data_IF_328202574515
#
_entry.id   IF_328202574515
#
_cell.length_a   1.000
_cell.length_b   1.000
_cell.length_c   1.000
_cell.angle_alpha   90.00
_cell.angle_beta   90.00
_cell.angle_gamma   90.00
#
_symmetry.space_group_name_H-M   'P 1'
#
loop_
_entity.id
_entity.type
_entity.pdbx_description
1 polymer ?
#
# COMPACT_ATOMS: atom_id res chain seq x y z
N UNK A 1 6.69 -0.23 -4.17
CA UNK A 1 6.92 -1.79 -4.60
C UNK A 1 6.05 -2.71 -4.50
N UNK A 2 4.96 -2.45 -3.80
CA UNK A 2 3.86 -3.25 -4.49
C UNK A 2 2.59 -2.26 -4.73
N UNK A 3 1.65 -3.04 -5.96
CA UNK A 3 1.13 -2.17 -6.56
C UNK A 3 -0.22 -2.01 -6.26
N UNK A 4 -1.04 -1.53 -5.77
CA UNK A 4 -2.33 -0.97 -4.69
C UNK A 4 -3.46 -0.96 -5.91
N UNK A 5 -3.18 -0.53 -6.96
CA UNK A 5 -4.14 0.16 -7.96
C UNK A 5 -5.25 -1.06 -9.00
N UNK A 6 -4.42 -2.29 -9.06
CA UNK A 6 -5.07 -3.35 -9.99
C UNK A 6 -6.00 -3.90 -8.73
N UNK A 7 -5.77 -4.13 -7.94
CA UNK A 7 -6.51 -5.18 -6.69
C UNK A 7 -7.69 -4.16 -6.04
N UNK A 8 -7.59 -2.95 -6.14
CA UNK A 8 -8.61 -2.18 -5.21
C UNK A 8 -9.68 -1.77 -6.60
N UNK A 9 -9.18 -1.98 -7.84
CA UNK A 9 -10.69 -2.11 -8.50
C UNK A 9 -10.82 -3.36 -9.11
N UNK A 10 -10.11 -4.63 -9.15
CA UNK A 10 -10.75 -5.61 -8.74
C UNK A 10 -12.31 -5.68 -7.80
N UNK A 11 -11.90 -5.16 -6.53
CA UNK A 11 -13.12 -4.75 -5.83
C UNK A 11 -13.74 -4.10 -6.12
N UNK A 12 -13.14 -2.67 -6.64
CA UNK A 12 -14.62 -1.57 -6.53
C UNK A 12 -15.46 -1.68 -7.55
N UNK A 13 -14.75 -2.38 -8.86
CA UNK A 13 -15.34 -2.65 -9.73
C UNK A 13 -16.52 -3.92 -9.77
N UNK A 14 -15.93 -4.97 -9.06
CA UNK A 14 -16.97 -5.73 -8.56
C UNK A 14 -18.37 -5.24 -7.39
N UNK A 15 -17.74 -4.63 -6.29
CA UNK A 15 -18.52 -3.92 -5.87
C UNK A 15 -19.87 -3.05 -6.74
N UNK A 16 -18.98 -2.17 -7.27
CA UNK A 16 -19.99 -1.49 -7.63
C UNK A 16 -20.74 -1.13 -9.63
N UNK A 17 -20.16 -2.78 -9.58
CA UNK A 17 -20.51 -3.02 -10.97
C UNK A 17 -19.90 -2.05 -12.14
N UNK A 18 -18.50 -1.63 -11.49
CA UNK A 18 -18.22 -0.19 -13.22
C UNK A 18 -16.88 -1.20 -13.42
N UNK A 19 -16.51 -0.67 -14.69
CA UNK A 19 -15.15 -1.26 -15.15
C UNK A 19 -14.09 -0.38 -15.30
N UNK A 20 -13.67 0.20 -14.24
CA UNK A 20 -12.71 1.45 -14.36
C UNK A 20 -11.16 0.27 -14.26
N UNK A 21 -10.16 1.11 -15.12
CA UNK A 21 -8.98 0.70 -15.52
C UNK A 21 -7.62 1.23 -14.84
N UNK A 22 -6.59 1.02 -14.55
CA UNK A 22 -5.45 1.58 -13.43
C UNK A 22 -5.04 2.62 -14.72
N UNK A 23 -5.48 2.52 -16.41
CA UNK A 23 -4.78 3.74 -17.01
C UNK A 23 -5.51 5.02 -17.31
N UNK A 24 -6.52 4.94 -16.13
CA UNK A 24 -7.68 6.24 -16.13
C UNK A 24 -6.69 6.87 -14.68
N UNK A 25 -6.11 6.23 -14.08
CA UNK A 25 -5.45 6.65 -12.87
C UNK A 25 -4.00 8.02 -13.16
N UNK A 26 -4.27 9.09 -13.09
CA UNK A 26 -3.08 9.70 -13.11
C UNK A 26 -2.50 10.45 -12.16
N UNK A 27 -3.58 9.75 -10.80
CA UNK A 27 -2.85 10.97 -9.48
C UNK A 27 -3.33 9.78 -8.58
N UNK A 28 -2.93 10.03 -7.29
CA UNK A 28 -3.56 9.30 -5.89
C UNK A 28 -5.14 10.17 -5.42
N UNK A 29 -5.69 10.76 -5.78
CA UNK A 29 -6.76 11.08 -5.64
C UNK A 29 -7.91 10.41 -5.92
N UNK A 30 -8.03 9.24 -5.83
CA UNK A 30 -9.14 8.51 -6.24
C UNK A 30 -10.40 8.77 -6.43
N UNK A 31 -11.38 9.80 -5.76
CA UNK A 31 -12.64 10.29 -5.47
C UNK A 31 -12.63 11.34 -6.59
N UNK A 32 -11.24 11.97 -7.62
CA UNK A 32 -11.51 12.89 -8.45
C UNK A 32 -12.06 11.94 -9.61
N UNK A 33 -11.45 10.91 -9.61
CA UNK A 33 -11.74 9.67 -11.03
C UNK A 33 -12.52 9.04 -10.83
N UNK A 34 -12.90 8.09 -9.99
CA UNK A 34 -13.71 7.80 -9.80
C UNK A 34 -15.39 8.31 -9.21
N UNK A 35 -15.30 9.52 -8.78
CA UNK A 35 -16.29 9.94 -8.01
C UNK A 35 -16.70 10.23 -6.30
N UNK A 36 -17.59 11.22 -5.95
CA UNK A 36 -17.29 10.79 -4.57
C UNK A 36 -16.92 12.01 -4.31
N UNK A 37 -16.38 11.97 -2.49
CA UNK A 37 -15.85 12.96 -1.88
C UNK A 37 -14.76 11.68 -1.53
N UNK A 38 -13.73 12.64 -1.08
CA UNK A 38 -12.49 12.36 -0.33
C UNK A 38 -12.60 11.63 1.07
N UNK A 39 -13.50 11.43 1.85
CA UNK A 39 -13.80 10.96 2.67
C UNK A 39 -14.49 9.61 2.77
N UNK A 40 -15.56 9.65 1.52
CA UNK A 40 -16.48 8.55 1.16
C UNK A 40 -14.89 7.25 1.01
N UNK A 41 -14.62 8.30 -0.36
CA UNK A 41 -13.25 7.34 -0.58
C UNK A 41 -12.35 6.64 0.14
N UNK A 42 -12.05 7.33 1.47
CA UNK A 42 -11.50 7.00 2.18
C UNK A 42 -12.14 6.00 3.42
N UNK A 43 -13.70 5.93 3.22
CA UNK A 43 -14.23 4.62 3.75
C UNK A 43 -14.04 3.39 3.02
N UNK A 44 -14.54 3.83 1.74
CA UNK A 44 -14.33 2.64 0.99
C UNK A 44 -13.16 1.88 1.16
N UNK A 45 -11.58 2.79 0.78
CA UNK A 45 -10.32 2.06 0.95
C UNK A 45 -10.15 1.05 2.45
N UNK A 46 -11.01 1.84 3.45
CA UNK A 46 -10.58 0.39 4.77
C UNK A 46 -11.31 -0.01 4.29
N UNK A 47 -12.75 -0.48 4.03
CA UNK A 47 -13.73 -2.04 3.50
C UNK A 47 -12.62 -2.89 2.60
N UNK A 48 -12.19 -1.94 1.71
CA UNK A 48 -11.40 -2.63 1.00
C UNK A 48 -9.95 -3.24 1.38
N UNK A 49 -9.28 -2.59 2.37
CA UNK A 49 -8.17 -3.71 3.07
C UNK A 49 -9.04 -5.11 4.27
N UNK A 50 -9.92 -5.26 4.30
CA UNK A 50 -10.72 -6.08 5.21
C UNK A 50 -11.23 -7.07 4.39
N UNK A 51 -10.80 -6.67 2.85
CA UNK A 51 -11.18 -7.83 2.01
C UNK A 51 -10.34 -9.09 1.59
N UNK A 52 -10.26 -9.67 0.89
CA UNK A 52 -9.25 -11.03 0.10
C UNK A 52 -8.37 -10.21 -0.92
N UNK A 53 -9.35 -8.84 -1.74
CA UNK A 53 -8.40 -8.41 -2.71
C UNK A 53 -6.98 -7.70 -2.13
N UNK A 54 -7.46 -7.10 -1.10
CA UNK A 54 -6.06 -6.48 -0.53
C UNK A 54 -4.84 -7.52 -0.03
N UNK A 55 -5.19 -8.74 -0.35
CA UNK A 55 -3.77 -9.62 0.14
C UNK A 55 -3.32 -10.18 -1.27
N UNK A 56 -4.34 -10.22 -2.53
CA UNK A 56 -3.84 -10.69 -3.64
C UNK A 56 -3.42 -9.05 -4.46
N UNK A 57 -1.90 -8.71 -4.06
CA UNK A 57 -1.46 -7.77 -4.65
C UNK A 57 -0.48 -8.01 -5.21
N UNK A 58 -0.09 -7.29 -6.55
CA UNK A 58 1.24 -7.58 -7.45
C UNK A 58 2.03 -6.93 -7.09
N UNK A 59 3.44 -6.93 -6.96
CA UNK A 59 4.33 -6.61 -6.87
C UNK A 59 4.94 -5.83 -8.25
N UNK A 60 5.40 -4.35 -8.48
CA UNK A 60 5.96 -3.32 -9.25
C UNK A 60 6.87 -4.73 -9.80
N UNK A 61 7.33 -4.67 -11.04
CA UNK A 61 8.25 -5.04 -11.80
C UNK A 61 9.54 -4.48 -11.67
N UNK A 62 10.76 -5.35 -11.47
CA UNK A 62 11.81 -5.25 -10.99
C UNK A 62 12.11 -4.86 -9.64
N UNK A 63 10.61 -4.38 -8.45
CA UNK A 63 11.10 -4.08 -7.47
C UNK A 63 11.73 -5.37 -6.38
N UNK A 64 11.61 -6.33 -6.61
CA UNK A 64 11.88 -7.87 -6.31
C UNK A 64 13.50 -8.02 -6.04
N UNK A 65 14.06 -7.58 -7.46
CA UNK A 65 15.36 -7.58 -7.96
C UNK A 65 16.29 -6.63 -7.59
N UNK A 66 16.11 -5.33 -7.70
CA UNK A 66 16.70 -3.96 -6.83
C UNK A 66 16.87 -4.49 -5.32
N UNK A 67 15.47 -4.90 -4.53
CA UNK A 67 15.74 -4.81 -3.39
C UNK A 67 16.91 -5.99 -2.72
N UNK A 68 16.58 -6.82 -3.91
CA UNK A 68 17.13 -8.43 -3.16
C UNK A 68 18.75 -7.95 -3.52
N UNK A 69 18.96 -7.78 -4.52
CA UNK A 69 20.87 -7.03 -4.67
C UNK A 69 20.87 -6.20 -4.07
N UNK A 70 20.60 -4.78 -3.56
CA UNK A 70 21.13 -4.28 -2.25
C UNK A 70 21.22 -5.14 -0.73
N UNK A 71 19.78 -6.25 -0.48
CA UNK A 71 20.70 -6.87 0.51
C UNK A 71 21.56 -8.07 0.53
N UNK A 72 21.77 -8.46 -0.79
CA UNK A 72 22.84 -8.85 -1.04
C UNK A 72 24.34 -8.44 -0.94
N UNK A 73 24.57 -7.25 -1.10
CA UNK A 73 25.04 -6.28 -0.85
C UNK A 73 26.08 -5.50 0.43
N UNK A 74 24.99 -6.18 1.46
CA UNK A 74 24.69 -6.29 2.73
C UNK A 74 24.08 -5.04 3.11
N UNK A 75 23.41 -4.07 2.41
CA UNK A 75 22.46 -3.04 3.25
C UNK A 75 21.55 -2.79 3.84
N UNK A 76 20.78 -2.44 4.85
CA UNK A 76 19.87 -2.54 5.41
C UNK A 76 18.41 -1.70 4.66
N UNK A 77 17.60 -3.02 4.29
CA UNK A 77 16.51 -2.00 3.26
C UNK A 77 15.21 -2.15 4.61
N UNK A 78 14.60 -0.70 4.52
CA UNK A 78 13.22 0.04 5.22
C UNK A 78 12.12 0.03 4.53
N UNK A 79 11.45 -0.11 5.07
CA UNK A 79 9.55 0.41 4.54
C UNK A 79 9.37 1.61 4.95
N UNK A 80 8.67 2.54 4.38
CA UNK A 80 8.22 3.57 4.93
C UNK A 80 6.87 3.89 4.03
N UNK A 81 5.62 3.52 4.71
CA UNK A 81 4.15 3.41 3.97
C UNK A 81 3.54 4.35 4.95
N UNK A 82 2.32 4.82 3.71
CA UNK A 82 1.45 5.45 3.85
C UNK A 82 0.15 4.78 5.07
N UNK A 83 0.06 3.54 4.70
CA UNK A 83 -1.07 2.50 5.04
C UNK A 83 -1.30 3.24 6.77
N UNK A 84 -2.44 2.74 6.91
CA UNK A 84 -2.96 2.84 8.56
C UNK A 84 -2.18 1.51 9.49
N UNK A 85 -2.03 1.95 10.73
CA UNK A 85 -1.45 0.76 11.44
C UNK A 85 -2.01 -0.54 11.57
N UNK A 86 -3.17 -0.30 11.73
CA UNK A 86 -4.23 -1.58 11.45
C UNK A 86 -4.12 -2.82 10.84
N UNK A 87 -3.55 -1.99 9.39
CA UNK A 87 -2.98 -2.68 8.55
C UNK A 87 -1.85 -3.76 8.52
N UNK A 88 -1.39 -3.56 9.40
CA UNK A 88 0.38 -3.73 10.01
C UNK A 88 0.66 -5.12 9.78
N UNK A 89 -0.38 -6.53 10.19
CA UNK A 89 -0.17 -7.86 10.37
C UNK A 89 -0.50 -8.03 8.80
N UNK A 90 -1.57 -7.58 7.91
CA UNK A 90 -1.52 -7.86 6.87
C UNK A 90 -0.38 -7.63 5.69
N UNK A 91 0.35 -5.98 6.06
CA UNK A 91 1.39 -5.53 4.96
C UNK A 91 2.31 -6.23 5.46
N UNK A 92 3.07 -6.84 6.48
CA UNK A 92 4.01 -7.62 7.05
C UNK A 92 4.00 -8.88 6.46
N UNK A 93 2.75 -9.50 6.85
CA UNK A 93 2.29 -11.40 5.50
C UNK A 93 2.95 -11.24 4.29
N UNK A 94 2.38 -9.77 4.19
CA UNK A 94 2.50 -9.35 2.00
C UNK A 94 4.01 -9.68 2.04
N UNK A 95 4.71 -8.56 2.95
CA UNK A 95 6.00 -7.86 2.48
C UNK A 95 6.94 -9.13 2.52
N UNK A 96 6.93 -9.67 3.97
CA UNK A 96 7.84 -11.37 4.21
C UNK A 96 7.07 -12.60 3.21
N UNK A 97 6.17 -12.50 2.52
CA UNK A 97 5.63 -13.81 1.69
C UNK A 97 6.73 -13.11 0.17
N UNK A 98 6.69 -11.79 -0.36
CA UNK A 98 7.28 -11.48 -1.49
C UNK A 98 9.22 -11.67 -1.38
N UNK A 99 9.33 -10.64 -0.18
CA UNK A 99 10.98 -10.00 0.02
C UNK A 99 11.54 -10.80 1.16
N UNK A 100 10.94 -11.86 1.78
CA UNK A 100 11.64 -12.71 2.81
C UNK A 100 12.41 -11.73 3.80
N UNK A 101 13.09 -12.12 4.45
CA UNK A 101 14.37 -11.59 5.38
C UNK A 101 14.98 -10.22 4.59
N UNK A 102 15.06 -10.31 3.35
CA UNK A 102 15.35 -8.75 2.70
C UNK A 102 14.70 -7.13 3.41
N UNK A 103 14.11 -7.16 3.97
CA UNK A 103 13.49 -6.11 4.49
C UNK A 103 13.63 -6.40 5.96
N UNK A 104 14.08 -5.09 6.47
CA UNK A 104 14.75 -4.96 8.02
C UNK A 104 14.06 -4.78 8.93
N UNK A 105 12.90 -3.59 8.29
CA UNK A 105 11.93 -3.41 9.41
C UNK A 105 10.26 -2.69 8.40
N UNK A 106 9.43 -2.74 8.73
CA UNK A 106 8.47 -1.55 8.39
C UNK A 106 7.88 -0.47 9.15
N UNK A 107 7.87 0.24 8.97
CA UNK A 107 6.96 1.83 9.36
C UNK A 107 6.24 2.28 8.85
N UNK A 108 5.13 2.32 10.02
CA UNK A 108 3.63 3.18 9.28
C UNK A 108 3.63 4.49 10.00
N UNK A 109 3.14 5.49 8.52
CA UNK A 109 3.09 6.36 8.95
C UNK A 109 1.44 6.99 9.24
N UNK A 110 0.68 6.02 9.33
CA UNK A 110 -0.65 6.64 9.27
C UNK A 110 -1.87 7.62 8.67
N UNK A 111 -1.33 8.13 7.69
CA UNK A 111 -2.05 9.05 7.20
C UNK A 111 -3.10 9.42 6.77
N UNK A 112 -3.80 7.79 6.75
CA UNK A 112 -5.43 7.65 6.47
C UNK A 112 -5.82 7.15 7.34
N UNK A 113 -5.63 6.65 8.32
CA UNK A 113 -6.67 5.72 9.51
C UNK A 113 -7.60 6.86 10.52
N UNK A 114 -8.22 5.92 10.90
CA UNK A 114 -9.50 6.54 11.27
C UNK A 114 -9.08 6.90 12.95
N UNK A 115 -7.88 6.54 13.21
CA UNK A 115 -7.24 6.33 14.74
C UNK A 115 -6.29 6.65 14.91
N UNK A 116 -5.16 7.07 15.69
CA UNK A 116 -3.47 7.49 15.77
C UNK A 116 -3.36 8.55 15.43
N UNK A 117 -2.13 8.81 15.36
CA UNK A 117 -1.23 10.15 14.83
C UNK A 117 -0.52 10.08 13.70
N UNK A 118 -1.20 10.82 12.75
CA UNK A 118 -0.55 10.10 11.60
C UNK A 118 1.67 11.47 11.72
N UNK A 119 2.09 10.17 10.88
CA UNK A 119 3.86 10.87 11.27
C UNK A 119 3.88 11.38 9.77
N UNK A 120 5.09 12.41 9.74
CA UNK A 120 5.81 12.50 8.67
C UNK A 120 6.58 11.54 8.28
N UNK A 121 6.83 11.11 6.62
CA UNK A 121 7.75 10.01 6.36
C UNK A 121 9.06 10.87 6.44
N UNK A 122 9.67 11.78 6.60
CA UNK A 122 10.57 13.25 6.99
C UNK A 122 11.08 12.37 8.63
N UNK A 123 10.11 12.55 9.13
CA UNK A 123 10.13 12.22 10.64
C UNK A 123 10.52 10.83 10.78
N UNK A 124 10.13 9.69 10.35
CA UNK A 124 10.48 8.37 10.45
C UNK A 124 12.06 8.75 10.15
N UNK A 125 12.81 8.62 9.01
CA UNK A 125 13.79 8.61 8.67
C UNK A 125 15.14 9.27 9.13
N UNK A 126 14.61 10.30 10.00
CA UNK A 126 15.66 11.03 11.07
C UNK A 126 16.25 9.63 11.88
N UNK A 127 15.49 8.60 12.47
CA UNK A 127 15.95 7.63 13.27
C UNK A 127 16.55 6.05 12.02
N UNK A 128 16.76 6.20 11.23
CA UNK A 128 17.37 4.75 10.55
C UNK A 128 18.21 5.25 9.81
#
# INVERSE_FOLDING_TARGET
MIDFTPAFLRFYNEKYGTNHEKKEFHNYRFWEILGGTRERMTEIIHEYHETDFAKDVEIIDGAYEVIQSLYERGEDNYIITSRPEYTQNQTQAIVESIFGGSIKDIYFANHYAHHGTPKKKSEICTYL
#
